data_IF_046409249309
#
_entry.id   IF_046409249309
#
_cell.length_a   1.000
_cell.length_b   1.000
_cell.length_c   1.000
_cell.angle_alpha   90.00
_cell.angle_beta   90.00
_cell.angle_gamma   90.00
#
_symmetry.space_group_name_H-M   'P 1'
#
loop_
_entity.id
_entity.type
_entity.pdbx_description
1 polymer ?
#
# COMPACT_ATOMS: atom_id res chain seq x y z
N UNK A 1 22.48 -67.28 35.28
CA UNK A 1 21.46 -66.00 35.50
C UNK A 1 21.28 -64.84 35.08
N UNK A 2 20.64 -64.45 34.15
CA UNK A 2 20.84 -62.86 33.36
C UNK A 2 19.88 -62.06 34.15
N UNK A 3 20.67 -60.67 34.98
CA UNK A 3 19.37 -60.01 35.30
C UNK A 3 18.96 -59.21 34.25
N UNK A 4 17.89 -59.07 34.22
CA UNK A 4 16.78 -58.01 33.39
C UNK A 4 16.77 -56.90 34.17
N UNK A 5 17.94 -55.71 33.87
CA UNK A 5 17.73 -54.51 34.48
C UNK A 5 16.18 -53.77 33.85
N UNK A 6 15.27 -53.86 33.96
CA UNK A 6 13.88 -53.06 34.17
C UNK A 6 14.59 -51.51 34.27
N UNK A 7 14.66 -50.77 33.08
CA UNK A 7 14.89 -49.50 32.76
C UNK A 7 13.21 -48.89 33.20
N UNK A 8 13.19 -48.00 34.75
CA UNK A 8 11.86 -47.65 34.73
C UNK A 8 11.77 -46.61 33.59
N UNK A 9 10.80 -46.30 32.70
CA UNK A 9 10.38 -45.17 31.83
C UNK A 9 9.61 -44.32 32.75
N UNK A 10 10.04 -43.15 32.51
CA UNK A 10 9.51 -41.94 33.47
C UNK A 10 8.48 -41.63 32.36
N UNK A 11 6.84 -41.78 32.70
CA UNK A 11 5.77 -41.09 32.22
C UNK A 11 5.81 -39.77 32.66
N UNK A 12 5.32 -38.87 31.72
CA UNK A 12 4.98 -37.36 32.13
C UNK A 12 3.82 -37.97 32.89
N UNK A 13 3.95 -36.45 34.15
CA UNK A 13 3.24 -35.91 34.68
C UNK A 13 2.11 -35.52 34.25
N UNK A 14 0.59 -35.69 34.68
CA UNK A 14 -0.59 -34.23 34.35
C UNK A 14 -0.15 -33.37 34.56
N UNK A 15 0.01 -32.34 35.58
CA UNK A 15 0.94 -31.66 36.03
C UNK A 15 1.53 -30.87 34.58
N UNK A 16 2.46 -31.41 34.45
CA UNK A 16 3.98 -31.29 33.42
C UNK A 16 3.01 -31.26 32.04
N UNK A 17 2.12 -31.83 31.84
CA UNK A 17 1.01 -31.26 30.51
C UNK A 17 0.10 -30.16 30.87
N UNK A 18 -0.34 -30.04 31.76
CA UNK A 18 -1.11 -28.73 32.13
C UNK A 18 0.12 -27.54 31.97
N UNK A 19 0.91 -27.60 32.71
CA UNK A 19 1.91 -26.52 32.66
C UNK A 19 2.27 -25.88 31.20
N UNK A 20 2.56 -27.43 30.26
CA UNK A 20 2.76 -26.72 28.50
C UNK A 20 1.84 -26.66 28.19
N UNK A 21 0.31 -27.10 28.40
CA UNK A 21 -0.62 -26.37 27.53
C UNK A 21 -0.61 -24.81 28.10
N UNK A 22 -0.61 -24.52 29.54
CA UNK A 22 -0.57 -23.30 30.10
C UNK A 22 0.18 -22.39 29.73
N UNK A 23 1.76 -22.77 29.56
CA UNK A 23 2.37 -21.93 29.24
C UNK A 23 2.13 -21.76 27.23
N UNK A 24 1.81 -22.71 26.62
CA UNK A 24 1.93 -22.20 24.99
C UNK A 24 0.28 -21.58 24.70
N UNK A 25 -0.52 -21.39 25.76
CA UNK A 25 -1.51 -20.53 25.54
C UNK A 25 -1.43 -19.02 25.69
N UNK A 26 -0.55 -18.76 26.77
CA UNK A 26 0.28 -17.49 27.24
C UNK A 26 1.01 -16.92 25.67
N UNK A 27 1.69 -18.26 25.34
CA UNK A 27 2.53 -17.43 24.47
C UNK A 27 1.82 -17.38 23.06
N UNK A 28 1.01 -18.00 22.99
CA UNK A 28 -0.15 -17.96 21.46
C UNK A 28 -1.11 -16.40 21.68
N UNK A 29 -1.13 -16.48 22.72
CA UNK A 29 -2.32 -14.87 22.97
C UNK A 29 -1.53 -13.67 22.46
N UNK A 30 -0.22 -13.75 23.07
CA UNK A 30 0.89 -12.49 22.66
C UNK A 30 1.15 -12.61 21.36
N UNK A 31 1.39 -13.44 20.54
CA UNK A 31 1.27 -13.35 19.07
C UNK A 31 0.25 -13.07 18.09
N UNK A 32 -1.04 -13.50 18.69
CA UNK A 32 -1.94 -12.86 17.74
C UNK A 32 -1.75 -11.15 17.87
N UNK A 33 -1.99 -10.23 18.82
CA UNK A 33 -1.41 -8.65 18.96
C UNK A 33 -0.89 -8.24 17.88
N UNK A 34 0.75 -8.84 17.90
CA UNK A 34 1.22 -8.09 16.67
C UNK A 34 1.10 -8.40 15.66
N UNK A 35 0.45 -9.85 14.65
CA UNK A 35 0.19 -9.76 13.43
C UNK A 35 -0.38 -9.21 12.76
N UNK A 36 -1.37 -8.37 13.05
CA UNK A 36 -2.33 -7.40 12.63
C UNK A 36 -1.51 -6.23 12.43
N UNK A 37 -0.41 -5.84 13.51
CA UNK A 37 0.25 -4.56 12.96
C UNK A 37 1.35 -4.81 11.95
N UNK A 38 1.89 -6.08 12.21
CA UNK A 38 3.31 -6.41 10.96
C UNK A 38 2.71 -6.55 9.68
N UNK A 39 1.39 -7.36 9.71
CA UNK A 39 0.57 -7.25 7.90
C UNK A 39 0.03 -5.92 7.33
N UNK A 40 -0.24 -5.26 8.22
CA UNK A 40 -0.60 -3.81 8.00
C UNK A 40 0.63 -3.02 7.23
N UNK A 41 1.67 -3.15 8.27
CA UNK A 41 2.95 -2.22 7.61
C UNK A 41 3.50 -3.19 6.04
N UNK A 42 3.20 -4.66 6.02
CA UNK A 42 3.73 -5.25 5.33
C UNK A 42 3.47 -5.27 3.74
N UNK A 43 1.41 -4.46 3.61
CA UNK A 43 1.00 -4.04 2.80
C UNK A 43 1.75 -2.78 2.44
N UNK A 44 1.75 -1.31 3.22
CA UNK A 44 2.09 -0.12 3.33
C UNK A 44 3.31 -0.74 2.60
N UNK A 45 4.32 -1.64 2.93
CA UNK A 45 5.66 -1.38 2.00
C UNK A 45 4.97 -1.75 0.63
N UNK A 46 4.42 -2.49 0.50
CA UNK A 46 3.94 -3.16 -1.06
C UNK A 46 3.31 -2.47 -1.55
N UNK A 47 2.70 -1.12 -1.17
CA UNK A 47 2.24 -0.03 -1.85
C UNK A 47 3.31 0.65 -2.79
N UNK A 48 4.17 1.67 -1.25
CA UNK A 48 5.39 1.93 -2.17
C UNK A 48 6.07 1.36 -3.37
N UNK A 49 6.63 0.20 -2.92
CA UNK A 49 7.21 -0.60 -3.95
C UNK A 49 6.16 -0.63 -5.35
N UNK A 50 5.14 -1.16 -5.38
CA UNK A 50 4.05 -0.99 -5.95
C UNK A 50 4.37 0.84 -7.17
N UNK A 51 3.97 1.52 -6.04
CA UNK A 51 3.91 3.08 -6.83
C UNK A 51 5.10 3.39 -7.51
N UNK A 52 6.67 2.70 -7.53
CA UNK A 52 7.65 3.03 -7.39
C UNK A 52 7.39 2.67 -9.29
N UNK A 53 7.17 1.40 -9.44
CA UNK A 53 6.77 0.61 -10.63
C UNK A 53 5.73 1.53 -11.23
N UNK A 54 4.87 1.68 -10.73
CA UNK A 54 4.17 3.03 -12.11
C UNK A 54 4.80 3.96 -12.11
N UNK A 55 5.53 4.44 -11.31
CA UNK A 55 6.53 5.62 -11.81
C UNK A 55 7.39 5.58 -12.75
N UNK A 56 8.42 4.38 -12.84
CA UNK A 56 9.26 3.95 -13.61
C UNK A 56 8.56 3.67 -15.12
N UNK A 57 7.55 3.12 -15.19
CA UNK A 57 7.08 3.34 -16.21
C UNK A 57 6.11 5.08 -17.17
N UNK A 58 5.52 5.49 -15.83
CA UNK A 58 5.37 7.12 -16.28
C UNK A 58 6.29 7.66 -16.78
N UNK A 59 7.83 7.30 -16.01
CA UNK A 59 9.13 8.14 -16.97
C UNK A 59 9.47 7.28 -17.98
N UNK A 60 9.11 5.91 -18.44
CA UNK A 60 9.63 5.25 -19.84
C UNK A 60 8.67 6.02 -20.88
N UNK A 61 7.33 6.28 -20.26
CA UNK A 61 6.49 6.89 -20.86
C UNK A 61 6.29 8.22 -22.01
N UNK A 62 7.07 8.85 -20.61
CA UNK A 62 7.37 10.10 -21.22
C UNK A 62 8.64 10.58 -22.35
N UNK A 63 9.61 9.72 -21.78
CA UNK A 63 10.67 9.62 -22.82
C UNK A 63 10.42 9.48 -23.99
N UNK A 64 9.52 7.94 -24.38
CA UNK A 64 8.93 8.25 -25.50
C UNK A 64 8.00 9.29 -26.34
N UNK A 65 7.15 9.71 -25.59
CA UNK A 65 6.15 10.64 -26.37
C UNK A 65 5.93 12.23 -25.38
N UNK A 66 7.14 12.67 -25.01
CA UNK A 66 7.80 13.73 -24.82
C UNK A 66 6.65 14.45 -23.73
N UNK A 67 5.53 13.50 -22.99
CA UNK A 67 4.58 13.96 -22.00
C UNK A 67 3.84 12.79 -21.56
N UNK A 68 3.58 12.78 -20.41
CA UNK A 68 2.74 11.51 -19.27
C UNK A 68 1.80 11.12 -19.85
N UNK A 69 1.56 10.06 -19.86
CA UNK A 69 0.28 9.62 -20.50
C UNK A 69 -1.36 10.31 -19.88
N UNK A 70 -2.70 10.38 -20.57
CA UNK A 70 -3.47 11.02 -20.14
C UNK A 70 -4.44 10.17 -19.27
N UNK A 71 -4.56 10.36 -18.46
CA UNK A 71 -5.62 9.92 -17.09
C UNK A 71 -6.64 9.19 -18.09
N UNK A 72 -6.62 8.31 -18.17
CA UNK A 72 -7.87 7.50 -19.17
C UNK A 72 -8.68 8.66 -20.37
N UNK A 73 -10.11 8.65 -20.26
CA UNK A 73 -10.19 9.16 -21.82
C UNK A 73 -10.05 11.28 -21.21
N UNK A 74 -9.73 11.59 -20.45
CA UNK A 74 -9.67 13.02 -19.96
C UNK A 74 -8.45 13.56 -20.62
N UNK A 75 -9.23 14.77 -20.93
CA UNK A 75 -8.05 15.66 -21.65
C UNK A 75 -7.15 16.52 -20.92
N UNK A 76 -6.11 16.78 -20.74
CA UNK A 76 -4.83 17.72 -20.40
C UNK A 76 -5.63 18.73 -19.61
N UNK A 77 -5.04 18.98 -18.41
CA UNK A 77 -5.64 19.88 -17.85
C UNK A 77 -6.97 20.10 -16.88
N UNK A 78 -7.56 18.68 -17.00
CA UNK A 78 -8.53 18.72 -16.61
C UNK A 78 -8.79 18.42 -15.27
N UNK A 79 -7.69 18.50 -14.39
CA UNK A 79 -7.54 17.70 -13.06
C UNK A 79 -8.66 16.10 -12.92
N UNK A 80 -8.26 15.92 -14.09
CA UNK A 80 -8.75 14.27 -13.83
C UNK A 80 -7.99 13.51 -12.81
N UNK A 81 -8.82 12.37 -12.23
CA UNK A 81 -8.02 11.45 -12.17
C UNK A 81 -8.60 9.79 -12.24
N UNK A 82 -8.00 8.89 -12.38
CA UNK A 82 -8.20 7.27 -12.69
C UNK A 82 -7.35 6.48 -11.78
N UNK A 83 -8.52 5.83 -11.35
CA UNK A 83 -7.55 4.63 -9.76
C UNK A 83 -7.92 3.02 -10.24
N UNK A 84 -6.96 2.45 -9.67
CA UNK A 84 -7.09 1.23 -9.80
C UNK A 84 -8.44 0.79 -9.62
N UNK A 85 -9.71 0.35 -10.37
CA UNK A 85 -10.43 -0.57 -9.94
C UNK A 85 -10.34 -2.04 -10.27
N UNK A 86 -11.26 -2.75 -9.82
CA UNK A 86 -10.76 -4.18 -10.67
C UNK A 86 -10.76 -4.49 -11.94
N UNK A 87 -10.64 -3.75 -12.71
CA UNK A 87 -10.83 -3.91 -13.83
C UNK A 87 -9.00 -3.61 -14.18
N UNK A 88 -8.27 -4.34 -14.88
CA UNK A 88 -6.97 -3.78 -15.48
C UNK A 88 -6.94 -2.76 -16.26
N UNK A 89 -5.73 -2.41 -15.71
CA UNK A 89 -5.09 -1.47 -16.95
C UNK A 89 -5.92 0.37 -16.90
N UNK A 90 -6.05 0.78 -15.21
CA UNK A 90 -6.46 1.94 -15.37
C UNK A 90 -5.93 3.34 -15.54
N UNK A 91 -4.71 2.96 -16.46
CA UNK A 91 -4.04 4.16 -17.40
C UNK A 91 -3.45 3.38 -18.61
N UNK A 92 -5.05 3.22 -19.48
CA UNK A 92 -4.15 2.25 -20.36
C UNK A 92 -3.57 2.14 -21.63
N UNK A 93 -3.08 3.83 -21.73
CA UNK A 93 -1.67 4.47 -22.70
C UNK A 93 -0.59 4.02 -21.66
N UNK A 94 -0.60 3.87 -20.64
CA UNK A 94 0.62 2.90 -19.58
C UNK A 94 0.91 1.63 -19.51
N UNK A 95 -0.46 1.06 -20.20
CA UNK A 95 -0.29 -0.65 -20.47
C UNK A 95 0.68 -1.47 -21.27
N UNK A 96 1.11 -0.30 -22.11
CA UNK A 96 1.89 -0.63 -23.29
C UNK A 96 3.53 -0.81 -22.83
N UNK A 97 3.98 0.02 -22.23
CA UNK A 97 5.15 0.55 -21.19
C UNK A 97 5.32 -0.85 -20.46
N UNK A 98 4.76 -1.08 -19.53
CA UNK A 98 5.23 -1.90 -18.07
C UNK A 98 3.80 -3.44 -17.88
N UNK A 99 2.66 -3.31 -18.94
CA UNK A 99 2.19 -4.49 -18.85
C UNK A 99 0.87 -3.94 -18.15
N UNK A 100 0.58 -5.26 -17.19
CA UNK A 100 -0.05 -4.95 -16.39
C UNK A 100 0.17 -4.04 -15.09
N UNK A 101 -0.59 -3.08 -14.67
CA UNK A 101 -1.00 -1.93 -13.82
C UNK A 101 -1.22 -2.65 -12.22
N UNK A 102 -0.67 -2.64 -11.46
CA UNK A 102 -0.53 -2.65 -10.28
C UNK A 102 -2.31 -2.40 -9.28
N UNK A 103 -2.64 -3.69 -8.88
CA UNK A 103 -3.66 -3.05 -8.05
C UNK A 103 -3.43 -3.22 -6.42
N UNK A 104 -4.00 -2.19 -5.90
CA UNK A 104 -3.71 -2.10 -4.13
C UNK A 104 -4.27 -4.03 -3.52
N UNK A 105 -2.96 -4.04 -2.42
CA UNK A 105 -3.40 -5.45 -1.72
C UNK A 105 -4.79 -5.51 -1.16
N UNK A 106 -5.91 -4.67 -0.89
CA UNK A 106 -6.95 -4.57 -0.20
C UNK A 106 -7.87 -4.28 -1.42
N UNK A 107 -7.76 -3.21 -2.28
CA UNK A 107 -8.71 -2.78 -3.74
C UNK A 107 -10.23 -2.77 -3.00
N UNK A 108 -10.79 -1.59 -2.53
CA UNK A 108 -12.36 -2.04 -2.12
C UNK A 108 -12.60 -0.27 -2.35
N UNK A 109 -12.55 -0.59 -4.28
CA UNK A 109 -13.33 -0.21 -5.07
C UNK A 109 -13.97 1.37 -4.89
N UNK A 110 -13.55 2.60 -4.49
CA UNK A 110 -13.30 3.71 -4.49
C UNK A 110 -11.92 4.23 -4.36
N UNK A 111 -11.77 5.31 -5.24
CA UNK A 111 -10.34 6.01 -5.31
C UNK A 111 -9.68 6.28 -3.67
N UNK A 112 -8.63 6.52 -3.73
CA UNK A 112 -7.96 6.85 -1.82
C UNK A 112 -8.48 8.36 -1.60
N UNK A 113 -9.34 8.78 -2.10
CA UNK A 113 -9.99 9.91 -1.82
C UNK A 113 -10.69 9.80 -0.28
N UNK A 114 -11.40 8.54 -0.28
CA UNK A 114 -11.85 8.35 1.36
C UNK A 114 -11.54 7.53 2.04
N UNK A 115 -11.33 7.85 3.56
CA UNK A 115 -10.57 7.06 4.46
C UNK A 115 -10.95 5.84 4.33
N UNK A 116 -10.15 5.05 4.59
CA UNK A 116 -10.25 3.40 4.36
C UNK A 116 -10.49 3.25 3.04
N UNK A 117 -10.00 3.62 1.80
CA UNK A 117 -10.47 3.01 0.89
C UNK A 117 -8.85 3.05 0.03
N UNK A 118 -8.89 2.17 -0.09
CA UNK A 118 -7.08 1.77 -1.07
C UNK A 118 -7.08 1.30 -1.88
N UNK A 119 -6.53 2.57 -2.99
CA UNK A 119 -6.60 2.25 -4.38
C UNK A 119 -5.65 2.94 -4.80
N UNK A 120 -5.11 2.50 -6.02
CA UNK A 120 -3.95 3.79 -7.15
C UNK A 120 -4.76 4.43 -7.35
N UNK A 121 -3.87 6.15 -7.31
CA UNK A 121 -5.07 6.72 -8.32
C UNK A 121 -3.66 7.69 -8.79
N UNK A 122 -4.01 8.09 -10.37
CA UNK A 122 -3.14 8.53 -11.29
C UNK A 122 -3.98 10.04 -11.76
N UNK A 123 -3.07 11.13 -11.37
CA UNK A 123 -3.95 12.22 -12.22
C UNK A 123 -3.14 12.84 -13.30
N UNK A 124 -3.37 13.86 -14.22
CA UNK A 124 -3.33 14.61 -15.40
C UNK A 124 -3.51 15.81 -14.54
N UNK A 125 -2.62 16.69 -13.94
CA UNK A 125 -2.63 18.24 -13.48
C UNK A 125 -2.08 18.81 -14.52
N UNK A 126 -1.49 19.03 -15.16
CA UNK A 126 -0.92 20.03 -16.40
C UNK A 126 -1.64 19.74 -17.77
N UNK A 127 -2.00 21.07 -17.99
CA UNK A 127 -2.32 21.52 -20.10
C UNK A 127 -1.67 20.93 -20.18
N UNK A 128 -0.40 21.22 -20.28
CA UNK A 128 0.90 20.39 -21.40
C UNK A 128 0.93 18.88 -21.33
N UNK A 129 0.51 18.22 -20.21
CA UNK A 129 0.91 17.35 -20.20
C UNK A 129 2.27 16.59 -19.68
N UNK A 130 3.51 17.67 -19.04
CA UNK A 130 3.96 17.59 -18.37
C UNK A 130 4.37 17.51 -16.82
N UNK A 131 3.21 17.27 -16.31
CA UNK A 131 3.02 16.99 -14.63
C UNK A 131 1.95 16.07 -14.43
N UNK A 132 2.33 15.11 -13.72
CA UNK A 132 1.46 13.80 -12.75
C UNK A 132 1.13 14.22 -11.68
N UNK A 133 -0.04 13.36 -11.14
CA UNK A 133 0.00 13.26 -9.71
C UNK A 133 -0.39 11.65 -9.50
N UNK A 134 0.61 11.52 -8.45
CA UNK A 134 0.64 9.51 -8.38
C UNK A 134 0.35 9.56 -6.46
N UNK A 135 -0.60 8.96 -6.25
CA UNK A 135 -1.43 8.97 -4.88
C UNK A 135 -1.66 7.39 -4.68
N UNK A 136 -1.85 6.67 -2.96
CA UNK A 136 -2.11 5.57 -2.32
C UNK A 136 -2.39 5.67 -1.29
N UNK A 137 -3.10 5.12 -0.65
CA UNK A 137 -3.45 5.41 1.08
C UNK A 137 -2.61 4.56 1.64
N UNK A 138 -2.17 4.79 2.31
CA UNK A 138 -1.50 4.06 3.78
C UNK A 138 -2.32 3.36 4.93
N UNK A 139 -2.29 2.19 5.43
CA UNK A 139 -3.04 1.89 6.63
C UNK A 139 -2.40 2.47 7.78
N UNK A 140 -1.11 2.33 8.12
CA UNK A 140 -0.51 3.04 9.37
C UNK A 140 -0.35 4.42 9.70
N UNK A 141 -1.09 4.84 10.44
CA UNK A 141 -1.22 6.22 11.02
C UNK A 141 0.37 6.97 11.77
N UNK A 142 1.03 5.87 11.40
CA UNK A 142 2.70 6.30 12.15
C UNK A 142 4.03 5.97 11.02
N UNK A 143 3.56 6.19 9.83
CA UNK A 143 4.32 5.93 8.75
C UNK A 143 4.58 7.05 8.47
N UNK A 144 6.13 7.16 8.03
CA UNK A 144 6.79 8.42 7.80
C UNK A 144 6.78 9.07 6.76
N UNK A 145 6.08 8.58 5.55
CA UNK A 145 6.27 8.79 4.06
C UNK A 145 4.71 9.04 4.04
N UNK A 146 3.89 9.45 4.60
CA UNK A 146 2.35 10.41 4.77
C UNK A 146 2.49 11.77 4.04
N UNK A 147 1.71 11.58 3.59
CA UNK A 147 1.59 13.81 3.38
C UNK A 147 1.38 14.36 4.71
N UNK A 148 1.02 14.42 5.42
CA UNK A 148 1.54 15.12 7.22
C UNK A 148 2.74 15.02 7.50
N UNK A 149 3.60 14.25 7.02
CA UNK A 149 5.03 14.64 7.81
C UNK A 149 5.52 14.78 6.42
N UNK A 150 5.66 14.53 5.51
CA UNK A 150 6.37 14.99 4.21
C UNK A 150 5.98 16.47 3.24
N UNK A 151 4.80 16.82 3.93
CA UNK A 151 4.21 17.99 3.35
C UNK A 151 3.92 17.92 1.64
N UNK A 152 3.67 17.27 1.09
CA UNK A 152 3.50 17.53 -0.07
C UNK A 152 2.03 18.57 -0.73
N UNK A 153 2.41 18.94 -1.80
CA UNK A 153 1.44 20.16 -2.64
C UNK A 153 1.06 19.74 -3.59
N UNK A 154 -0.59 20.08 -3.91
CA UNK A 154 -1.15 20.38 -5.33
C UNK A 154 -0.20 21.16 -6.46
N UNK A 155 -0.39 20.54 -7.27
CA UNK A 155 0.95 21.11 -8.33
C UNK A 155 -0.03 22.26 -8.98
N UNK A 156 -1.45 22.55 -8.59
CA UNK A 156 -2.15 23.74 -9.83
C UNK A 156 -2.08 24.98 -8.91
N UNK A 157 -1.95 24.61 -7.29
CA UNK A 157 -2.48 26.05 -6.47
C UNK A 157 -1.62 26.01 -5.19
N UNK A 158 -0.53 24.92 -5.46
CA UNK A 158 0.47 25.08 -4.29
C UNK A 158 -0.12 24.60 -2.77
N UNK A 159 -1.54 24.22 -2.33
CA UNK A 159 -2.03 24.24 -1.70
C UNK A 159 -1.33 22.87 -0.98
N UNK A 160 -0.97 22.83 0.44
CA UNK A 160 -0.78 21.14 0.58
C UNK A 160 -1.97 20.56 0.76
N UNK A 161 -1.34 19.05 0.41
CA UNK A 161 -2.36 18.31 -0.40
C UNK A 161 -3.10 17.37 1.59
N UNK A 162 -2.04 17.62 2.63
CA UNK A 162 -2.55 17.25 3.55
C UNK A 162 -3.72 17.56 4.35
N UNK A 163 -3.86 19.41 3.76
CA UNK A 163 -4.82 20.69 4.65
C UNK A 163 -5.83 20.12 3.68
N UNK A 164 -5.93 19.18 2.80
CA UNK A 164 -7.62 19.18 2.72
C UNK A 164 -9.09 19.06 3.62
N UNK A 165 -9.74 19.32 3.16
CA UNK A 165 -11.27 19.58 4.00
C UNK A 165 -11.21 18.14 4.56
N UNK A 166 -10.88 18.04 5.97
CA UNK A 166 -11.67 16.74 7.37
C UNK A 166 -10.61 15.96 6.89
N UNK A 167 -9.09 16.15 7.13
CA UNK A 167 -8.19 15.49 6.84
C UNK A 167 -8.08 13.79 5.96
N UNK A 168 -8.81 14.29 5.15
CA UNK A 168 -9.15 13.42 4.38
C UNK A 168 -8.06 12.76 3.45
N UNK A 169 -6.96 13.20 3.24
CA UNK A 169 -5.97 13.28 2.52
C UNK A 169 -4.08 12.94 3.61
N UNK A 170 -4.72 12.79 5.14
CA UNK A 170 -3.30 13.39 5.78
C UNK A 170 -2.82 11.57 5.83
N UNK A 171 -3.47 10.71 5.02
CA UNK A 171 -3.18 9.09 4.97
C UNK A 171 -2.23 8.37 3.59
N UNK A 172 -2.63 9.71 2.94
CA UNK A 172 -1.77 9.41 1.56
C UNK A 172 -0.49 9.02 1.52
N UNK A 173 0.27 9.00 0.36
CA UNK A 173 1.32 8.89 0.18
C UNK A 173 1.06 9.32 -1.76
N UNK A 174 2.26 10.35 -1.74
CA UNK A 174 2.53 11.31 -2.87
C UNK A 174 3.45 11.03 -3.85
N UNK A 175 3.69 10.73 -4.86
CA UNK A 175 4.51 10.99 -5.83
C UNK A 175 4.35 12.27 -6.74
N UNK A 176 4.96 13.08 -6.74
CA UNK A 176 5.33 13.98 -8.13
C UNK A 176 5.85 13.96 -9.16
N UNK A 177 5.83 13.99 -10.11
CA UNK A 177 6.60 14.37 -11.09
C UNK A 177 7.70 16.08 -10.74
N UNK A 178 8.76 15.63 -10.33
CA UNK A 178 9.86 16.68 -10.46
C UNK A 178 10.19 17.23 -11.30
#
# INVERSE_FOLDING_TARGET
>A
MEKFTQNKRKGFTLIELLIVIAIIGILASAILVNVSSARVKARDAKRKTQLLSVRTGLEMYYAAHGKYPPAGGCAYGTNCYVHSTSALNWIPALSAEIGNLPADPINNTDGPWVAGHYAYSYGNVSVDGQNYDLTAQLESPSDPDRCEVRHYTFYFDDQPWCDAPNDMYSKQIYEVSR
#
